data_IF_355894204490
#
_entry.id   IF_355894204490
#
_cell.length_a   1.000
_cell.length_b   1.000
_cell.length_c   1.000
_cell.angle_alpha   90.00
_cell.angle_beta   90.00
_cell.angle_gamma   90.00
#
_symmetry.space_group_name_H-M   'P 1'
#
loop_
_entity.id
_entity.type
_entity.pdbx_description
1 polymer ?
#
# COMPACT_ATOMS: atom_id res chain seq x y z
N UNK A 1 1.23 12.83 -18.34
CA UNK A 1 -0.54 12.81 -18.50
C UNK A 1 -0.85 11.43 -17.88
N UNK A 2 -2.07 11.26 -16.96
CA UNK A 2 -2.69 9.96 -16.62
C UNK A 2 -3.35 9.43 -17.89
N UNK A 3 -3.61 7.79 -18.12
CA UNK A 3 -4.37 7.49 -19.30
C UNK A 3 -5.54 6.98 -18.86
N UNK A 4 -6.24 7.30 -17.88
CA UNK A 4 -7.53 7.80 -17.39
C UNK A 4 -7.86 8.43 -16.82
N UNK A 5 -9.48 9.50 -16.42
CA UNK A 5 -9.08 10.54 -16.07
C UNK A 5 -8.72 10.45 -14.67
N UNK A 6 -8.80 11.72 -13.79
CA UNK A 6 -8.79 12.14 -12.63
C UNK A 6 -9.77 12.88 -12.41
N UNK A 7 -11.24 12.99 -12.07
CA UNK A 7 -12.07 13.67 -11.58
C UNK A 7 -11.78 14.87 -10.69
N UNK A 8 -12.03 15.65 -10.15
CA UNK A 8 -12.07 16.62 -9.36
C UNK A 8 -13.23 15.78 -8.41
N UNK A 9 -13.26 16.17 -7.14
CA UNK A 9 -14.38 15.63 -6.18
C UNK A 9 -15.92 16.14 -6.57
N UNK A 10 -15.91 17.62 -7.67
CA UNK A 10 -17.42 17.48 -8.29
C UNK A 10 -17.81 17.52 -9.38
N UNK A 11 -16.22 16.52 -10.03
CA UNK A 11 -16.48 15.61 -11.30
C UNK A 11 -16.52 14.41 -11.24
N UNK A 12 -16.23 13.97 -10.19
CA UNK A 12 -16.55 12.50 -9.95
C UNK A 12 -18.22 12.12 -9.66
N UNK A 13 -18.75 10.52 -9.32
CA UNK A 13 -19.63 10.04 -9.46
C UNK A 13 -20.06 10.47 -7.94
N UNK A 14 -21.81 10.65 -7.74
CA UNK A 14 -22.63 11.84 -6.44
C UNK A 14 -22.00 10.51 -5.35
N UNK A 15 -22.31 9.05 -5.89
CA UNK A 15 -22.01 8.28 -4.68
C UNK A 15 -20.52 7.93 -4.55
N UNK A 16 -19.51 8.65 -5.25
CA UNK A 16 -18.45 8.71 -4.32
C UNK A 16 -18.16 9.74 -4.04
N UNK A 17 -18.40 10.88 -3.83
CA UNK A 17 -18.51 12.05 -3.54
C UNK A 17 -17.92 12.16 -1.79
N UNK A 18 -18.67 11.61 -0.67
CA UNK A 18 -18.87 11.54 0.47
C UNK A 18 -17.65 10.49 0.65
N UNK A 19 -17.18 9.41 0.48
CA UNK A 19 -15.63 9.07 0.44
C UNK A 19 -14.40 9.63 0.08
N UNK A 20 -14.49 10.86 -0.79
CA UNK A 20 -13.99 11.59 -1.73
C UNK A 20 -13.43 12.86 -0.46
N UNK A 21 -14.77 12.99 0.33
CA UNK A 21 -14.69 13.92 1.39
C UNK A 21 -14.47 13.77 2.24
N UNK A 22 -14.45 12.68 3.06
CA UNK A 22 -14.29 11.16 4.29
C UNK A 22 -12.28 11.43 4.30
N UNK A 23 -11.96 10.89 2.81
CA UNK A 23 -10.32 11.12 2.61
C UNK A 23 -9.93 12.33 2.63
N UNK A 24 -10.17 13.43 2.00
CA UNK A 24 -10.06 14.86 2.29
C UNK A 24 -10.31 15.45 4.21
N UNK A 25 -10.98 15.06 5.25
CA UNK A 25 -11.15 15.60 5.96
C UNK A 25 -9.98 15.06 6.83
N UNK A 26 -9.81 13.87 6.24
CA UNK A 26 -8.25 12.33 7.42
C UNK A 26 -7.00 13.32 6.93
N UNK A 27 -7.06 13.39 5.83
CA UNK A 27 -5.76 13.73 4.66
C UNK A 27 -5.38 15.40 4.69
N UNK A 28 -6.37 16.07 4.70
CA UNK A 28 -6.19 17.33 4.23
C UNK A 28 -6.26 17.46 2.41
N UNK A 29 -6.07 16.66 2.26
CA UNK A 29 -5.92 16.16 0.27
C UNK A 29 -6.60 15.25 0.22
N UNK A 30 -7.36 14.79 -1.37
CA UNK A 30 -7.67 14.00 -1.56
C UNK A 30 -6.47 13.53 -2.85
N UNK A 31 -5.77 12.45 -2.71
CA UNK A 31 -4.83 11.83 -3.66
C UNK A 31 -5.34 11.58 -4.83
N UNK A 32 -4.37 11.52 -5.76
CA UNK A 32 -4.81 11.24 -6.64
C UNK A 32 -5.60 9.81 -7.79
N UNK A 33 -4.74 9.24 -6.47
CA UNK A 33 -5.27 7.61 -6.36
C UNK A 33 -6.73 7.39 -6.50
N UNK A 34 -6.84 7.90 -4.98
CA UNK A 34 -8.34 8.33 -4.57
C UNK A 34 -9.45 8.77 -5.80
N UNK A 35 -8.80 9.95 -6.37
CA UNK A 35 -9.56 10.48 -7.49
C UNK A 35 -9.87 9.46 -8.67
N UNK A 36 -8.81 8.67 -9.22
CA UNK A 36 -8.84 7.67 -10.21
C UNK A 36 -9.89 6.51 -9.81
N UNK A 37 -9.61 5.96 -8.44
CA UNK A 37 -10.60 5.12 -8.12
C UNK A 37 -12.04 5.55 -7.85
N UNK A 38 -12.34 6.85 -7.39
CA UNK A 38 -13.84 7.39 -7.36
C UNK A 38 -14.38 7.32 -8.38
N UNK A 39 -14.09 7.64 -9.83
CA UNK A 39 -14.94 6.93 -11.29
C UNK A 39 -15.71 5.48 -11.60
N UNK A 40 -15.52 4.99 -10.12
CA UNK A 40 -16.25 3.71 -9.98
C UNK A 40 -16.31 3.96 -8.18
N UNK A 41 -18.08 4.03 -8.46
CA UNK A 41 -18.14 4.22 -6.81
C UNK A 41 -18.55 2.75 -5.95
N UNK A 42 -18.19 1.57 -6.87
CA UNK A 42 -18.16 0.55 -6.08
C UNK A 42 -16.53 -0.26 -5.89
N UNK A 43 -15.98 0.40 -6.83
CA UNK A 43 -14.70 0.40 -6.11
C UNK A 43 -13.97 1.11 -5.24
N UNK A 44 -14.44 2.22 -5.32
CA UNK A 44 -14.10 3.07 -4.20
C UNK A 44 -14.52 2.61 -2.92
N UNK A 45 -16.16 2.43 -2.91
CA UNK A 45 -16.52 1.56 -1.43
C UNK A 45 -16.03 0.89 -1.18
N UNK A 46 -15.89 -0.66 -1.97
CA UNK A 46 -14.86 -1.71 -1.28
C UNK A 46 -13.77 -1.31 -0.94
N UNK A 47 -12.83 -0.47 -1.79
CA UNK A 47 -11.57 0.20 -1.44
C UNK A 47 -11.66 0.37 -0.03
N UNK A 48 -12.30 1.78 0.43
CA UNK A 48 -12.66 2.05 1.40
C UNK A 48 -12.61 1.30 2.60
N UNK A 49 -13.47 0.60 2.35
CA UNK A 49 -14.16 -0.84 3.67
C UNK A 49 -12.93 -1.21 3.61
N UNK A 50 -12.14 -2.07 3.11
CA UNK A 50 -11.13 -2.77 2.95
C UNK A 50 -10.17 -2.13 4.07
N UNK A 51 -9.71 -0.90 3.73
CA UNK A 51 -8.27 -0.48 4.15
C UNK A 51 -9.16 0.29 5.52
N UNK A 52 -10.34 0.54 5.81
CA UNK A 52 -10.58 1.40 6.98
C UNK A 52 -10.56 0.21 7.70
N UNK A 53 -11.07 -1.26 7.81
CA UNK A 53 -10.73 -2.30 8.22
C UNK A 53 -9.85 -3.05 8.78
N UNK A 54 -8.37 -2.62 7.98
CA UNK A 54 -7.02 -3.23 7.96
C UNK A 54 -6.38 -1.98 8.87
N UNK A 55 -6.97 -0.28 8.90
CA UNK A 55 -6.75 0.56 9.71
C UNK A 55 -6.54 -0.03 11.40
N UNK A 56 -7.07 -1.00 11.46
CA UNK A 56 -7.63 -1.87 13.07
C UNK A 56 -7.20 -2.82 13.59
N UNK A 57 -6.02 -3.48 12.02
CA UNK A 57 -5.24 -4.73 12.03
C UNK A 57 -3.59 -4.70 12.61
N UNK A 58 -2.90 -4.60 11.56
CA UNK A 58 -1.47 -4.44 12.00
C UNK A 58 -0.91 -3.05 12.77
N UNK A 59 -0.11 -2.80 13.34
CA UNK A 59 -0.17 -1.55 13.33
C UNK A 59 0.53 -0.67 12.02
N UNK A 60 0.43 1.00 12.33
CA UNK A 60 0.97 1.66 11.07
C UNK A 60 2.12 1.18 10.76
N UNK A 61 3.14 1.17 11.50
CA UNK A 61 4.23 0.80 10.72
C UNK A 61 4.76 -0.20 10.00
N UNK A 62 4.08 -1.23 10.10
CA UNK A 62 4.29 -2.53 9.31
C UNK A 62 3.23 -2.83 8.29
N UNK A 63 2.53 -1.87 8.25
CA UNK A 63 1.47 -1.62 7.18
C UNK A 63 1.86 -0.90 5.96
N UNK A 64 2.64 0.36 7.07
CA UNK A 64 3.54 0.84 5.63
C UNK A 64 4.72 0.44 5.02
N UNK A 65 5.89 -0.52 6.17
CA UNK A 65 6.51 -1.36 5.85
C UNK A 65 6.18 -2.66 4.72
N UNK A 66 5.41 -3.38 4.53
CA UNK A 66 4.93 -4.10 3.53
C UNK A 66 4.63 -3.12 2.02
N UNK A 67 3.65 -1.70 2.65
CA UNK A 67 3.19 -1.43 1.10
C UNK A 67 4.52 -1.33 0.23
N UNK A 68 5.54 -0.27 0.92
CA UNK A 68 7.09 -0.57 0.12
C UNK A 68 7.55 -1.40 -0.27
N UNK A 69 7.27 -2.42 0.03
CA UNK A 69 7.83 -3.78 -0.19
C UNK A 69 7.46 -4.10 -1.36
N UNK A 70 5.81 -4.29 -1.23
CA UNK A 70 4.79 -4.72 -2.47
C UNK A 70 4.86 -3.59 -3.43
N UNK A 71 4.78 -2.58 -3.78
CA UNK A 71 5.05 -1.18 -4.52
C UNK A 71 6.61 -1.23 -5.02
N UNK A 72 7.82 -1.69 -4.45
CA UNK A 72 9.26 -1.72 -5.23
C UNK A 72 8.84 -3.11 -6.24
N UNK A 73 8.01 -4.35 -5.21
CA UNK A 73 8.16 -5.23 -6.03
C UNK A 73 7.79 -5.14 -7.71
N UNK A 74 6.23 -4.70 -7.56
CA UNK A 74 5.66 -4.40 -8.98
C UNK A 74 5.95 -3.38 -9.35
N UNK A 75 6.69 -2.49 -8.87
CA UNK A 75 7.43 -1.19 -9.84
C UNK A 75 6.55 -0.19 -9.72
N UNK A 76 5.49 0.03 -8.96
CA UNK A 76 4.35 0.71 -8.83
C UNK A 76 5.20 2.67 -8.42
N UNK A 77 5.89 3.53 -8.80
CA UNK A 77 6.77 4.46 -8.89
C UNK A 77 5.64 5.45 -8.20
N UNK A 78 4.22 5.77 -8.73
CA UNK A 78 2.93 6.17 -7.63
C UNK A 78 3.23 5.79 -6.50
N UNK A 79 3.24 4.28 -6.01
CA UNK A 79 2.84 3.47 -4.79
C UNK A 79 3.88 4.19 -3.48
N UNK A 80 5.02 4.09 -4.64
CA UNK A 80 6.48 4.37 -4.53
C UNK A 80 6.66 5.49 -3.03
N UNK A 81 6.36 6.50 -3.90
CA UNK A 81 6.32 8.01 -3.54
C UNK A 81 5.51 7.94 -2.59
N UNK A 82 4.09 7.92 -2.52
CA UNK A 82 3.41 7.95 -1.74
C UNK A 82 3.57 6.77 -0.45
N UNK A 83 3.69 6.01 -0.22
CA UNK A 83 4.17 4.81 0.83
C UNK A 83 5.14 5.17 1.51
N UNK A 84 6.38 6.18 0.80
CA UNK A 84 7.59 6.74 1.18
C UNK A 84 7.44 7.96 1.85
N UNK A 85 6.50 8.82 1.30
CA UNK A 85 6.18 10.02 2.20
C UNK A 85 4.76 9.73 3.14
N UNK A 86 4.66 8.90 3.48
CA UNK A 86 3.62 8.56 4.48
C UNK A 86 4.32 7.84 5.80
N UNK A 87 5.33 7.08 5.54
CA UNK A 87 6.16 6.05 6.55
C UNK A 87 7.20 6.87 6.89
N UNK A 88 7.84 8.05 6.11
CA UNK A 88 8.46 9.36 6.92
C UNK A 88 8.19 10.38 8.26
N UNK A 89 6.79 10.56 7.12
CA UNK A 89 6.12 11.88 7.61
C UNK A 89 4.79 11.26 8.57
N UNK A 90 4.10 10.39 8.62
CA UNK A 90 3.05 9.59 9.29
C UNK A 90 3.52 8.78 10.35
N UNK A 91 4.06 7.32 9.93
CA UNK A 91 4.66 5.83 10.60
C UNK A 91 6.01 6.38 11.14
N UNK A 92 6.83 7.58 10.89
CA UNK A 92 7.95 7.67 11.03
C UNK A 92 8.74 6.69 11.65
N UNK A 93 8.54 6.13 10.37
CA UNK A 93 9.83 4.69 9.78
C UNK A 93 11.28 6.23 9.45
N UNK A 94 12.11 5.57 9.79
CA UNK A 94 13.23 5.53 9.16
C UNK A 94 14.13 5.81 7.69
N UNK A 95 14.77 7.15 6.83
CA UNK A 95 15.00 6.60 5.81
C UNK A 95 15.95 5.64 5.50
N UNK A 96 16.68 4.75 6.16
CA UNK A 96 17.29 3.57 6.20
C UNK A 96 16.18 2.84 6.13
N UNK A 97 15.20 2.47 7.13
CA UNK A 97 14.57 1.42 6.82
C UNK A 97 13.58 1.33 6.14
N UNK A 98 13.31 2.99 5.29
CA UNK A 98 12.44 2.98 4.12
C UNK A 98 13.03 2.07 3.09
N UNK A 99 14.32 2.33 3.01
CA UNK A 99 15.44 1.64 1.54
C UNK A 99 15.36 -0.17 2.33
N UNK A 100 15.91 -0.62 3.63
CA UNK A 100 15.46 -1.91 3.89
C UNK A 100 14.22 -2.32 3.42
N UNK A 101 12.87 -1.86 3.66
CA UNK A 101 11.52 -2.42 3.55
C UNK A 101 11.50 -2.57 1.79
N UNK A 102 11.97 -1.73 0.98
CA UNK A 102 12.04 -1.73 -0.23
C UNK A 102 12.15 -2.47 -0.67
N UNK A 103 13.77 -3.26 -0.61
CA UNK A 103 14.31 -4.28 -0.60
C UNK A 103 13.54 -5.73 -0.21
N UNK A 104 12.60 -5.44 0.83
CA UNK A 104 11.91 -7.00 1.74
C UNK A 104 12.40 -7.29 2.94
N UNK A 105 13.06 -6.46 3.58
CA UNK A 105 14.10 -6.08 4.31
C UNK A 105 13.39 -5.45 5.93
N UNK A 106 14.17 -5.53 6.89
CA UNK A 106 13.43 -4.62 7.97
C UNK A 106 14.39 -4.76 8.93
N UNK A 107 14.79 -4.13 9.76
CA UNK A 107 16.09 -3.83 10.67
C UNK A 107 15.10 -4.60 12.32
N UNK A 108 13.85 -4.32 12.14
CA UNK A 108 13.27 -5.21 13.26
C UNK A 108 12.93 -6.39 12.86
N UNK A 109 13.05 -7.38 13.67
CA UNK A 109 13.06 -9.03 13.34
C UNK A 109 11.82 -9.02 12.96
N UNK A 110 10.46 -9.01 13.69
CA UNK A 110 9.07 -9.43 13.59
C UNK A 110 8.65 -8.42 12.18
N UNK A 111 9.09 -7.14 12.01
CA UNK A 111 8.20 -6.35 10.66
C UNK A 111 9.10 -6.90 9.45
N UNK A 112 10.38 -7.61 9.78
CA UNK A 112 11.56 -8.09 8.89
C UNK A 112 10.81 -9.45 8.24
N UNK A 113 9.84 -10.25 9.06
CA UNK A 113 9.14 -11.57 8.81
C UNK A 113 8.00 -11.27 7.85
N UNK A 114 7.23 -9.95 8.43
CA UNK A 114 6.11 -9.45 7.64
C UNK A 114 6.11 -9.09 6.24
N UNK A 115 6.99 -8.30 6.35
CA UNK A 115 8.17 -7.73 5.10
C UNK A 115 8.47 -8.73 4.03
N UNK A 116 9.19 -9.55 4.24
CA UNK A 116 10.11 -10.44 3.40
C UNK A 116 8.39 -11.36 3.30
N UNK A 117 7.67 -11.94 4.01
CA UNK A 117 6.72 -12.97 3.74
C UNK A 117 5.77 -12.13 2.42
N UNK A 118 4.66 -10.47 2.64
CA UNK A 118 4.42 -9.93 1.58
C UNK A 118 4.99 -9.96 0.17
N UNK A 119 6.61 -9.17 0.56
CA UNK A 119 7.41 -9.48 -1.20
C UNK A 119 7.45 -11.11 -1.44
N UNK A 120 7.14 -12.11 -0.77
CA UNK A 120 7.65 -13.36 -1.57
C UNK A 120 6.29 -13.50 -1.81
N UNK A 121 5.16 -12.98 -1.04
CA UNK A 121 3.58 -13.08 -1.64
C UNK A 121 3.52 -12.88 -3.41
N UNK A 122 4.02 -11.54 -2.69
CA UNK A 122 3.68 -11.00 -4.91
C UNK A 122 4.49 -11.87 -5.43
N UNK A 123 5.71 -11.84 -5.86
CA UNK A 123 7.19 -12.75 -6.87
C UNK A 123 6.13 -14.28 -6.95
N UNK A 124 5.75 -14.85 -5.87
CA UNK A 124 5.55 -15.90 -6.30
C UNK A 124 4.34 -16.73 -6.41
N UNK A 125 3.07 -15.15 -6.66
CA UNK A 125 1.86 -15.22 -6.72
C UNK A 125 0.90 -16.28 -5.67
N UNK A 126 1.49 -16.19 -4.35
CA UNK A 126 1.17 -16.68 -2.53
C UNK A 126 1.19 -18.24 -2.99
N UNK A 127 2.41 -18.84 -4.04
CA UNK A 127 3.01 -20.01 -3.27
C UNK A 127 4.03 -20.05 -2.34
N UNK A 128 3.89 -19.97 -1.09
CA UNK A 128 4.53 -20.13 -0.33
C UNK A 128 4.90 -21.62 0.30
N UNK A 129 5.85 -21.65 1.16
CA UNK A 129 6.57 -22.91 1.66
C UNK A 129 5.75 -22.78 3.13
N UNK A 130 5.85 -24.04 3.38
CA UNK A 130 4.93 -24.34 4.72
C UNK A 130 6.15 -24.16 6.03
N UNK A 131 7.57 -23.93 5.70
CA UNK A 131 8.86 -22.95 6.54
C UNK A 131 8.57 -21.40 6.35
N UNK A 132 8.18 -21.15 5.51
CA UNK A 132 7.65 -19.86 5.29
C UNK A 132 6.84 -19.21 6.18
N UNK A 133 5.72 -19.58 5.87
CA UNK A 133 4.17 -19.93 6.94
C UNK A 133 5.02 -19.89 8.46
N UNK A 134 5.84 -21.03 8.86
CA UNK A 134 6.02 -21.13 10.38
C UNK A 134 6.77 -20.40 10.68
N UNK A 135 8.36 -19.65 9.43
CA UNK A 135 8.99 -18.38 9.57
C UNK A 135 8.05 -16.97 10.47
N UNK A 136 7.00 -16.78 9.66
CA UNK A 136 6.09 -15.64 9.96
C UNK A 136 5.58 -15.98 11.72
N UNK A 137 4.98 -17.29 12.14
CA UNK A 137 4.43 -17.92 12.99
C UNK A 137 5.56 -17.32 14.07
N UNK A 138 6.74 -18.37 13.92
CA UNK A 138 7.97 -17.91 14.70
C UNK A 138 8.63 -16.55 15.16
N UNK A 139 8.28 -15.45 14.43
CA UNK A 139 8.39 -14.34 14.41
C UNK A 139 7.21 -13.69 15.23
N UNK A 140 6.16 -14.48 15.75
CA UNK A 140 5.01 -13.87 16.66
C UNK A 140 4.27 -13.13 16.26
N UNK A 141 3.61 -13.58 14.87
CA UNK A 141 2.45 -13.16 14.12
C UNK A 141 1.39 -14.83 14.43
N UNK A 142 0.18 -14.46 15.03
CA UNK A 142 -0.91 -15.27 14.85
C UNK A 142 -1.66 -15.88 13.39
N UNK A 143 -2.18 -16.64 13.05
CA UNK A 143 -2.75 -17.16 11.98
C UNK A 143 -3.36 -15.85 11.51
N UNK A 144 -4.51 -15.36 12.57
CA UNK A 144 -5.39 -13.76 12.15
C UNK A 144 -4.08 -12.93 11.75
N UNK A 145 -2.98 -12.62 11.96
CA UNK A 145 -2.42 -11.61 11.44
C UNK A 145 -1.41 -11.98 10.35
N UNK A 146 -1.61 -13.35 10.09
CA UNK A 146 -0.72 -13.84 8.63
C UNK A 146 -2.29 -13.68 7.72
N UNK A 147 -3.13 -13.66 7.78
CA UNK A 147 -4.47 -13.35 7.02
C UNK A 147 -4.49 -11.77 6.82
N UNK A 148 -4.57 -10.79 7.92
CA UNK A 148 -4.14 -9.48 7.78
C UNK A 148 -2.70 -8.97 6.58
N UNK A 149 -1.96 -9.86 6.80
CA UNK A 149 -0.45 -9.51 6.21
C UNK A 149 -0.68 -9.69 4.62
N UNK A 150 -2.06 -11.00 4.23
CA UNK A 150 -2.06 -11.36 3.27
C UNK A 150 -3.14 -10.24 2.25
N UNK A 151 -3.78 -9.79 3.35
CA UNK A 151 -5.14 -8.95 2.69
C UNK A 151 -4.54 -7.11 2.38
N UNK A 152 -3.63 -7.19 3.53
CA UNK A 152 -2.81 -5.69 3.16
C UNK A 152 -2.03 -6.13 1.75
N UNK A 153 -1.31 -7.00 1.45
CA UNK A 153 -0.68 -7.41 0.44
C UNK A 153 -1.21 -7.09 -0.87
N UNK A 154 -2.44 -7.74 -0.66
CA UNK A 154 -3.83 -7.90 -1.80
C UNK A 154 -4.25 -6.57 -2.33
N UNK A 155 -4.15 -5.73 -1.07
CA UNK A 155 -5.02 -4.57 -1.37
C UNK A 155 -3.82 -3.53 -2.22
N UNK A 156 -2.50 -3.79 -1.77
CA UNK A 156 -1.58 -2.61 -2.44
C UNK A 156 -1.35 -3.36 -3.91
N UNK A 157 -1.29 -4.35 -4.14
CA UNK A 157 -1.12 -4.83 -5.40
C UNK A 157 -2.74 -4.63 -6.16
N UNK A 158 -3.62 -4.20 -5.34
CA UNK A 158 -4.69 -3.63 -6.29
C UNK A 158 -4.60 -2.42 -6.48
N UNK A 159 -3.82 -1.51 -6.03
CA UNK A 159 -3.44 -0.13 -6.11
C UNK A 159 -2.54 0.15 -6.91
N UNK A 160 -1.48 -0.64 -6.50
CA UNK A 160 -0.27 -0.60 -8.09
C UNK A 160 -0.56 -0.57 -8.93
N UNK A 161 -1.22 -2.00 -9.26
CA UNK A 161 -1.65 -2.30 -10.49
C UNK A 161 -2.75 -1.21 -11.43
N UNK A 162 -3.65 -0.49 -10.53
CA UNK A 162 -4.64 0.31 -11.48
C UNK A 162 -3.25 1.66 -11.75
N UNK A 163 -2.14 1.87 -10.46
CA UNK A 163 -1.89 3.15 -10.65
C UNK A 163 -0.54 3.18 -11.76
N UNK A 164 -0.18 1.58 -12.06
CA UNK A 164 0.33 1.80 -13.07
C UNK A 164 -0.22 1.43 -14.11
N UNK A 165 -1.29 0.95 -14.41
CA UNK A 165 -2.37 0.68 -15.81
C UNK A 165 -2.72 2.49 -15.90
N UNK A 166 -3.15 2.99 -15.12
CA UNK A 166 -3.52 5.06 -15.11
C UNK A 166 -2.75 5.83 -15.60
N UNK A 167 -1.46 4.89 -15.61
CA UNK A 167 0.06 5.81 -15.14
C UNK A 167 0.04 7.33 -14.50
N UNK A 168 -0.55 7.16 -13.25
CA UNK A 168 -1.76 8.01 -12.43
C UNK A 168 -0.21 9.62 -12.19
N UNK A 169 -0.37 10.28 -12.20
CA UNK A 169 0.51 11.57 -11.79
C UNK A 169 0.67 11.58 -10.58
N UNK A 170 2.19 11.73 -10.19
CA UNK A 170 2.39 11.46 -8.94
C UNK A 170 2.32 12.63 -8.00
N UNK A 171 1.48 12.89 -6.90
CA UNK A 171 1.08 14.14 -6.34
C UNK A 171 1.90 13.97 -4.77
N UNK A 172 3.17 13.24 -4.85
CA UNK A 172 3.78 13.08 -3.94
C UNK A 172 5.17 13.52 -4.22
N UNK A 173 6.10 13.45 -3.67
CA UNK A 173 7.70 13.82 -3.82
C UNK A 173 8.18 12.48 -4.53
N UNK A 174 8.82 12.65 -5.59
CA UNK A 174 8.62 11.68 -6.30
C UNK A 174 9.59 10.33 -6.12
N UNK A 175 9.31 9.02 -6.26
CA UNK A 175 10.68 8.18 -5.83
C UNK A 175 10.33 6.91 -6.58
N UNK A 176 11.38 6.32 -7.59
CA UNK A 176 11.13 5.47 -8.36
C UNK A 176 11.74 4.12 -8.48
N UNK A 177 10.86 3.53 -8.53
CA UNK A 177 11.26 1.94 -8.57
C UNK A 177 12.47 1.34 -9.18
N UNK A 178 12.99 1.92 -10.18
CA UNK A 178 14.51 1.71 -11.17
C UNK A 178 15.25 2.44 -10.56
N UNK A 179 15.56 3.69 -9.33
CA UNK A 179 16.53 3.87 -8.75
C UNK A 179 16.86 2.56 -7.50
N UNK A 180 18.19 2.36 -7.30
CA UNK A 180 19.45 1.92 -6.85
C UNK A 180 18.46 1.81 -5.07
N UNK A 181 18.52 0.83 -4.60
CA UNK A 181 18.05 0.71 -2.79
C UNK A 181 19.41 0.24 -2.41
#
# INVERSE_FOLDING_TARGET
MSRLAIPTRDEAPAASQPVLDAVHKQLGVVPNMFRLISQSPAALQGFAANNGALTQALDVKTRERIALAVAQVNGCDYCLSAHTYLGLNLAKISPEEVALNRRGESGDARAHAAVAFAAKIVRERGHVSDDEIKAVRDAGYSDGEIVEIVSITAENVFTNLLNTIAETDIDFPVVRAAEAV
#
